data_IF_512771594072
#
_entry.id   IF_512771594072
#
_cell.length_a   1.000
_cell.length_b   1.000
_cell.length_c   1.000
_cell.angle_alpha   90.00
_cell.angle_beta   90.00
_cell.angle_gamma   90.00
#
_symmetry.space_group_name_H-M   'P 1'
#
loop_
_entity.id
_entity.type
_entity.pdbx_description
1 polymer ?
#
# COMPACT_ATOMS: atom_id res chain seq x y z
N UNK A 1 0.47 7.49 1.09
CA UNK A 1 -0.37 6.35 1.07
C UNK A 1 -0.39 5.61 1.57
N UNK A 2 -1.59 4.79 2.91
CA UNK A 2 -1.72 3.44 2.79
C UNK A 2 -2.64 2.72 3.19
N UNK A 3 -2.82 2.02 1.81
CA UNK A 3 -4.33 1.49 1.41
C UNK A 3 -4.13 -0.36 1.74
N UNK A 4 -5.77 -0.63 1.80
CA UNK A 4 -5.78 -2.14 2.13
C UNK A 4 -5.81 -2.70 0.78
N UNK A 5 -5.30 -3.84 0.92
CA UNK A 5 -4.77 -4.78 -0.41
C UNK A 5 -5.75 -6.48 -0.22
N UNK A 6 -7.14 -6.40 -2.06
CA UNK A 6 -7.74 -7.62 -1.79
C UNK A 6 -7.51 -7.84 -2.86
N UNK A 7 -7.15 -7.02 -4.06
CA UNK A 7 -7.11 -7.28 -5.50
C UNK A 7 -5.76 -7.27 -6.29
N UNK A 8 -5.45 -7.25 -7.84
CA UNK A 8 -4.97 -6.55 -8.52
C UNK A 8 -5.83 -5.15 -8.78
N UNK A 9 -6.73 -5.04 -8.60
CA UNK A 9 -7.70 -3.62 -8.99
C UNK A 9 -6.87 -2.19 -8.18
N UNK A 10 -6.32 -2.37 -6.87
CA UNK A 10 -6.07 -1.24 -6.48
C UNK A 10 -4.72 -0.55 -6.92
N UNK A 11 -3.78 -1.95 -7.34
CA UNK A 11 -2.73 -1.20 -8.33
C UNK A 11 -3.07 -0.31 -9.75
N UNK A 12 -3.91 -0.61 -10.25
CA UNK A 12 -4.30 0.13 -11.27
C UNK A 12 -5.14 1.42 -11.04
N UNK A 13 -6.17 1.38 -10.25
CA UNK A 13 -7.27 2.45 -10.01
C UNK A 13 -6.50 3.52 -9.11
N UNK A 14 -5.76 3.18 -8.19
CA UNK A 14 -4.97 3.87 -7.34
C UNK A 14 -4.10 5.15 -7.98
N UNK A 15 -3.71 4.61 -9.27
CA UNK A 15 -3.30 5.49 -10.38
C UNK A 15 -3.81 6.56 -11.01
N UNK A 16 -5.45 6.27 -11.06
CA UNK A 16 -5.96 6.83 -11.76
C UNK A 16 -6.55 8.21 -10.56
N UNK A 17 -6.60 8.23 -9.20
CA UNK A 17 -7.40 9.18 -8.52
C UNK A 17 -6.16 9.84 -7.94
N UNK A 18 -4.54 9.03 -7.74
CA UNK A 18 -3.77 9.98 -7.43
C UNK A 18 -2.82 10.01 -8.31
N UNK A 19 -1.96 11.59 -8.50
CA UNK A 19 -1.24 11.57 -9.48
C UNK A 19 0.12 11.32 -9.38
N UNK A 20 0.01 10.19 -10.60
CA UNK A 20 1.54 9.30 -11.10
C UNK A 20 1.89 8.54 -9.51
N UNK A 21 1.22 8.20 -8.47
CA UNK A 21 1.90 8.09 -7.67
C UNK A 21 3.09 6.65 -8.04
N UNK A 22 3.97 6.51 -6.62
CA UNK A 22 4.93 5.45 -6.58
C UNK A 22 4.76 4.42 -5.73
N UNK A 23 4.38 3.25 -6.20
CA UNK A 23 4.06 2.06 -5.78
C UNK A 23 5.43 1.49 -4.60
N UNK A 24 5.47 1.15 -3.67
CA UNK A 24 6.17 0.16 -2.83
C UNK A 24 5.83 -1.71 -2.97
N UNK A 25 6.53 -2.21 -3.81
CA UNK A 25 6.09 -3.49 -4.08
C UNK A 25 7.64 -4.74 -3.98
N UNK A 26 6.79 -6.05 -3.98
CA UNK A 26 7.31 -6.84 -4.01
C UNK A 26 8.25 -7.09 -5.01
N UNK A 27 9.72 -7.48 -5.28
CA UNK A 27 10.81 -7.67 -5.81
C UNK A 27 10.44 -8.61 -7.21
N UNK A 28 9.88 -9.19 -6.71
CA UNK A 28 9.05 -10.78 -7.71
C UNK A 28 8.49 -10.15 -9.01
N UNK A 29 7.69 -8.83 -8.34
CA UNK A 29 6.99 -8.45 -9.43
C UNK A 29 7.84 -7.70 -10.47
N UNK A 30 8.81 -6.96 -10.30
CA UNK A 30 9.36 -6.49 -11.39
C UNK A 30 10.20 -7.69 -12.75
N UNK A 31 10.57 -8.77 -12.30
CA UNK A 31 10.84 -9.46 -12.72
C UNK A 31 9.94 -10.35 -13.78
N UNK A 32 8.39 -10.15 -13.85
CA UNK A 32 7.06 -9.99 -14.49
C UNK A 32 7.44 -9.44 -16.13
N UNK A 33 7.12 -10.23 -17.23
CA UNK A 33 7.16 -9.61 -18.25
C UNK A 33 6.61 -8.34 -18.63
N UNK A 34 6.72 -6.92 -19.43
CA UNK A 34 6.23 -6.03 -19.89
C UNK A 34 5.54 -5.44 -18.18
N UNK A 35 4.39 -6.56 -17.26
CA UNK A 35 4.40 -5.54 -15.96
C UNK A 35 5.52 -5.39 -15.34
N UNK A 36 6.78 -5.47 -15.24
CA UNK A 36 8.11 -5.67 -14.56
C UNK A 36 8.66 -4.04 -15.13
N UNK A 37 8.63 -4.03 -16.53
CA UNK A 37 9.22 -2.86 -17.04
C UNK A 37 8.37 -1.99 -16.67
N UNK A 38 7.22 -1.51 -17.01
CA UNK A 38 5.62 -0.81 -16.54
C UNK A 38 6.29 -0.01 -15.08
N UNK A 39 6.43 -0.90 -14.31
CA UNK A 39 6.72 -1.02 -12.54
C UNK A 39 8.08 0.12 -12.64
N UNK A 40 8.84 -0.42 -13.44
CA UNK A 40 10.31 0.36 -13.56
C UNK A 40 10.23 1.47 -13.85
N UNK A 41 9.24 2.18 -14.91
CA UNK A 41 8.84 3.09 -15.73
C UNK A 41 8.79 3.66 -14.82
N UNK A 42 7.42 3.66 -14.36
CA UNK A 42 6.75 4.50 -13.19
C UNK A 42 7.38 4.71 -11.62
N UNK A 43 8.65 4.71 -11.84
CA UNK A 43 9.62 4.66 -10.81
C UNK A 43 9.06 3.53 -9.39
N UNK A 44 8.22 2.64 -9.52
CA UNK A 44 7.87 2.07 -8.27
C UNK A 44 9.39 1.22 -7.49
N UNK A 45 9.49 1.26 -6.21
CA UNK A 45 10.66 1.29 -5.56
C UNK A 45 9.92 -0.34 -4.76
N UNK A 46 10.75 -1.34 -5.31
CA UNK A 46 10.76 -3.17 -4.82
C UNK A 46 11.62 -3.26 -3.51
N UNK A 47 10.75 -3.87 -2.88
CA UNK A 47 11.46 -4.47 -1.62
C UNK A 47 11.56 -5.80 -1.99
N UNK A 48 13.27 -6.29 -1.13
CA UNK A 48 13.24 -8.16 -0.58
C UNK A 48 12.90 -8.13 0.72
N UNK A 49 12.12 -9.30 1.07
CA UNK A 49 10.97 -9.21 2.14
C UNK A 49 11.95 -10.11 2.41
N UNK A 50 13.00 -11.12 2.09
CA UNK A 50 13.71 -12.16 2.47
C UNK A 50 14.53 -11.74 3.14
N UNK A 51 15.64 -11.06 2.70
CA UNK A 51 16.91 -10.13 3.57
C UNK A 51 16.27 -9.06 4.18
N UNK A 52 16.37 -9.47 5.73
CA UNK A 52 16.74 -8.89 6.82
C UNK A 52 17.98 -8.39 7.20
N UNK A 53 18.13 -6.96 7.21
CA UNK A 53 18.78 -6.17 8.18
C UNK A 53 19.51 -5.30 6.73
N UNK A 54 20.57 -5.45 5.98
CA UNK A 54 21.40 -4.51 5.33
C UNK A 54 20.57 -3.75 3.82
N UNK A 55 19.73 -4.85 3.21
CA UNK A 55 19.06 -4.28 2.27
C UNK A 55 17.92 -2.97 2.42
N UNK A 56 17.29 -3.15 3.90
CA UNK A 56 16.30 -2.52 4.76
C UNK A 56 16.67 -0.99 5.11
N UNK A 57 18.25 -0.47 5.37
CA UNK A 57 18.55 0.76 5.22
C UNK A 57 18.90 1.03 3.69
N UNK A 58 19.18 0.64 2.78
CA UNK A 58 19.42 1.46 1.56
C UNK A 58 17.37 1.61 0.87
N UNK A 59 16.52 0.81 1.70
CA UNK A 59 15.51 1.07 1.03
C UNK A 59 14.71 2.03 1.80
N UNK A 60 14.99 2.41 2.54
CA UNK A 60 14.68 3.35 3.90
C UNK A 60 15.20 4.80 2.86
N UNK A 61 16.28 4.73 2.78
CA UNK A 61 16.92 6.01 1.61
C UNK A 61 16.45 5.99 0.16
N UNK A 62 15.95 4.93 -0.40
CA UNK A 62 16.00 5.53 -2.13
C UNK A 62 14.02 5.99 -1.60
N UNK A 63 12.93 5.24 -0.91
CA UNK A 63 12.17 5.91 -0.35
C UNK A 63 11.80 7.67 0.11
N UNK A 64 12.99 8.00 0.85
CA UNK A 64 13.33 9.25 1.69
C UNK A 64 13.91 10.47 -0.23
N UNK A 65 14.77 9.74 -0.65
CA UNK A 65 14.85 10.22 -2.09
C UNK A 65 13.77 10.64 -3.07
N UNK A 66 13.43 9.41 -3.13
CA UNK A 66 11.97 9.74 -4.13
C UNK A 66 11.12 10.73 -3.60
N UNK A 67 10.42 10.63 -2.14
CA UNK A 67 9.82 11.51 -1.68
C UNK A 67 10.63 13.13 -1.51
N UNK A 68 11.80 13.35 -1.05
CA UNK A 68 12.52 14.51 -1.77
C UNK A 68 12.30 14.87 -3.32
N UNK A 69 12.82 13.74 -4.66
CA UNK A 69 12.62 13.91 -5.21
C UNK A 69 11.79 15.00 -6.44
N UNK A 70 10.30 14.30 -6.11
CA UNK A 70 9.36 14.11 -5.98
C UNK A 70 7.68 14.47 -5.67
N UNK A 71 7.21 15.14 -6.28
CA UNK A 71 5.92 15.94 -5.52
C UNK A 71 4.87 14.64 -5.86
N UNK A 72 5.51 13.59 -5.94
CA UNK A 72 4.12 12.30 -6.31
C UNK A 72 4.35 11.56 -5.11
N UNK A 73 2.84 11.01 -4.20
CA UNK A 73 2.61 10.22 -3.48
C UNK A 73 3.09 8.77 -3.44
N UNK A 74 3.67 8.72 -2.37
CA UNK A 74 3.97 7.12 -2.38
C UNK A 74 3.17 6.08 -1.86
N UNK A 75 2.61 4.77 -2.13
CA UNK A 75 1.92 3.84 -1.92
C UNK A 75 2.42 2.96 -1.36
N UNK A 76 1.81 2.30 -0.19
CA UNK A 76 2.46 1.30 0.39
C UNK A 76 0.97 0.46 0.55
N UNK A 77 0.99 -0.97 0.56
CA UNK A 77 -0.01 -2.01 1.36
C UNK A 77 0.45 -2.86 2.47
N UNK A 78 -0.32 -2.04 3.48
CA UNK A 78 0.81 -2.82 4.92
C UNK A 78 0.45 -3.84 5.33
N UNK A 79 -0.47 -4.34 4.89
CA UNK A 79 -1.03 -6.31 4.96
C UNK A 79 0.20 -7.23 3.99
N UNK A 80 0.91 -6.31 3.13
CA UNK A 80 2.06 -6.80 2.42
C UNK A 80 1.87 -7.99 1.47
N UNK A 81 0.33 -8.42 1.14
CA UNK A 81 -0.02 -9.31 0.48
C UNK A 81 -1.63 -9.28 0.21
N UNK A 82 -2.50 -9.18 -0.44
CA UNK A 82 -3.79 -9.15 -1.15
C UNK A 82 -4.33 -10.28 0.16
N UNK A 83 -5.63 -10.04 0.81
CA UNK A 83 -6.05 -10.52 1.63
C UNK A 83 -7.59 -10.39 1.11
N UNK A 84 -8.24 -11.71 1.78
CA UNK A 84 -9.58 -12.15 1.22
C UNK A 84 -10.88 -11.08 1.99
N UNK A 85 -11.62 -10.35 1.61
CA UNK A 85 -12.74 -9.90 2.34
C UNK A 85 -13.21 -10.45 4.22
N UNK A 86 -12.58 -9.77 4.85
CA UNK A 86 -13.20 -9.76 6.22
C UNK A 86 -12.04 -10.78 6.90
N UNK A 87 -10.92 -10.97 6.15
CA UNK A 87 -9.68 -11.97 6.56
C UNK A 87 -8.99 -10.18 6.85
N UNK A 88 -8.36 -10.41 8.67
CA UNK A 88 -7.57 -9.99 9.27
C UNK A 88 -6.42 -9.96 9.76
N UNK A 89 -5.17 -9.57 8.86
CA UNK A 89 -4.10 -9.62 8.76
C UNK A 89 -3.51 -8.72 9.83
N UNK A 90 -1.88 -8.88 10.29
CA UNK A 90 -1.84 -7.67 11.01
C UNK A 90 -0.89 -6.84 10.19
N UNK A 91 -0.86 -5.94 10.25
CA UNK A 91 -0.23 -4.67 9.51
C UNK A 91 1.91 -4.98 9.70
N UNK A 92 2.07 -4.59 8.61
CA UNK A 92 3.45 -4.98 9.10
C UNK A 92 4.58 -3.82 9.40
N UNK A 93 5.47 -4.09 10.58
CA UNK A 93 5.69 -2.97 11.27
C UNK A 93 6.72 -1.93 10.62
N UNK A 94 6.46 -2.41 9.10
CA UNK A 94 7.35 -1.81 7.79
C UNK A 94 6.66 -0.04 7.45
N UNK A 95 5.37 -0.34 7.39
CA UNK A 95 4.63 0.89 7.28
C UNK A 95 4.98 2.18 8.48
N UNK A 96 4.85 2.02 9.71
CA UNK A 96 5.01 2.55 10.71
C UNK A 96 6.50 3.37 10.52
N UNK A 97 7.59 2.44 9.92
CA UNK A 97 8.88 3.00 10.12
C UNK A 97 9.03 3.81 8.79
N UNK A 98 8.48 3.20 7.72
CA UNK A 98 8.53 4.69 6.77
C UNK A 98 7.55 5.57 7.27
N UNK A 99 6.39 5.67 7.87
CA UNK A 99 6.00 7.10 8.27
C UNK A 99 7.41 7.80 9.27
N UNK A 100 7.60 7.40 9.94
CA UNK A 100 8.49 8.12 11.15
C UNK A 100 9.35 8.22 10.08
N UNK A 101 10.40 8.15 9.45
CA UNK A 101 11.31 8.01 8.62
C UNK A 101 11.36 9.78 7.51
N UNK A 102 9.71 9.32 7.08
CA UNK A 102 9.85 10.00 6.16
C UNK A 102 9.08 11.48 6.98
N UNK A 103 8.70 11.58 8.20
CA UNK A 103 8.05 12.98 8.46
C UNK A 103 6.97 13.11 8.31
N UNK A 104 6.11 12.70 6.99
CA UNK A 104 4.82 13.25 6.52
C UNK A 104 3.75 12.36 7.11
N UNK A 105 2.59 13.59 6.57
CA UNK A 105 1.21 13.03 6.67
C UNK A 105 1.08 11.47 6.39
N UNK A 106 0.07 10.47 6.33
CA UNK A 106 -0.05 9.55 6.07
C UNK A 106 -1.93 9.31 5.48
N UNK A 107 -1.96 9.47 4.45
CA UNK A 107 -3.24 9.14 3.58
C UNK A 107 -3.78 7.82 4.24
N UNK A 108 -4.71 7.08 4.74
CA UNK A 108 -4.98 5.54 4.99
C UNK A 108 -6.43 5.50 3.63
N UNK A 109 -6.14 4.45 3.21
CA UNK A 109 -7.78 4.22 2.07
C UNK A 109 -7.77 3.09 2.65
N UNK A 110 -8.96 2.87 2.67
CA UNK A 110 -10.13 1.20 2.59
C UNK A 110 -10.73 0.77 0.96
N UNK A 111 -10.52 0.14 0.49
CA UNK A 111 -10.67 -0.50 -0.74
C UNK A 111 -11.23 -2.16 -0.54
N UNK A 112 -12.81 -2.07 -0.67
CA UNK A 112 -13.19 -3.24 -1.02
C UNK A 112 -13.43 -4.49 -2.86
N UNK A 113 -12.38 -4.19 -2.87
CA UNK A 113 -12.23 -4.66 -4.19
C UNK A 113 -12.18 -6.09 -4.49
N UNK A 114 -12.13 -6.92 -3.28
CA UNK A 114 -11.99 -8.10 -3.04
C UNK A 114 -13.32 -8.87 -3.27
N UNK A 115 -14.63 -8.11 -3.22
CA UNK A 115 -15.76 -8.40 -3.09
C UNK A 115 -15.98 -8.52 -4.44
N UNK A 116 -15.26 -7.84 -5.83
CA UNK A 116 -15.83 -7.88 -6.77
C UNK A 116 -14.53 -8.42 -7.52
N UNK A 117 -13.14 -8.34 -7.05
CA UNK A 117 -12.49 -9.45 -7.88
C UNK A 117 -11.44 -9.58 -6.97
N UNK A 118 -11.93 -10.86 -6.13
CA UNK A 118 -11.28 -11.87 -4.88
C UNK A 118 -9.38 -12.34 -5.67
N UNK A 119 -8.80 -12.18 -4.67
CA UNK A 119 -6.96 -12.42 -4.86
C UNK A 119 -7.34 -14.10 -5.91
N UNK A 120 -7.90 -14.75 -5.31
CA UNK A 120 -8.37 -15.74 -5.81
C UNK A 120 -9.32 -16.26 -6.58
N UNK A 121 -9.64 -16.45 -7.71
CA UNK A 121 -11.29 -16.18 -8.45
C UNK A 121 -11.27 -15.39 -9.20
N UNK A 122 -12.63 -15.74 -9.89
CA UNK A 122 -12.83 -14.80 -11.05
C UNK A 122 -13.68 -13.50 -10.55
N UNK A 123 -14.19 -12.55 -11.73
CA UNK A 123 -14.52 -11.26 -11.42
C UNK A 123 -16.29 -11.89 -11.68
N UNK A 124 -16.45 -11.37 -10.38
CA UNK A 124 -17.89 -11.64 -9.63
C UNK A 124 -18.96 -9.93 -10.05
N UNK A 125 -19.66 -10.80 -11.08
CA UNK A 125 -21.28 -9.49 -11.68
C UNK A 125 -21.93 -9.09 -10.36
N UNK A 126 -22.64 -8.33 -10.74
CA UNK A 126 -23.27 -6.90 -9.62
C UNK A 126 -22.93 -6.70 -8.49
N UNK A 127 -22.06 -6.62 -8.14
CA UNK A 127 -20.99 -6.04 -6.90
C UNK A 127 -20.14 -4.97 -7.57
N UNK A 128 -20.47 -3.52 -6.99
CA UNK A 128 -19.41 -2.51 -6.45
C UNK A 128 -18.20 -2.47 -5.55
N UNK A 129 -17.68 -1.94 -6.12
CA UNK A 129 -15.70 -1.53 -5.33
C UNK A 129 -16.10 -0.31 -4.59
N UNK A 130 -16.74 0.22 -3.61
CA UNK A 130 -15.95 1.19 -2.55
C UNK A 130 -14.16 2.03 -2.11
N UNK A 131 -14.42 2.45 -2.67
CA UNK A 131 -12.81 3.37 -2.45
C UNK A 131 -13.14 4.44 -1.11
N UNK A 132 -13.00 3.74 0.45
CA UNK A 132 -13.21 5.09 1.02
C UNK A 132 -11.58 5.93 1.06
N UNK A 133 -11.45 7.41 1.01
CA UNK A 133 -10.42 7.84 1.40
C UNK A 133 -10.57 8.75 2.79
N UNK A 134 -9.66 8.18 3.79
CA UNK A 134 -10.11 8.58 5.28
C UNK A 134 -9.28 9.83 5.64
N UNK A 135 -9.71 10.41 6.71
CA UNK A 135 -8.60 11.70 7.38
C UNK A 135 -7.38 11.08 7.92
N UNK A 136 -6.51 11.84 6.49
CA UNK A 136 -4.78 11.84 7.30
C UNK A 136 -4.24 11.44 8.62
N UNK A 137 -3.57 10.91 9.03
CA UNK A 137 -2.79 10.86 9.94
C UNK A 137 -1.38 12.00 10.00
N UNK A 138 -1.52 12.68 10.62
CA UNK A 138 -0.26 14.21 11.21
C UNK A 138 1.35 13.06 11.31
N UNK A 139 1.99 13.61 11.23
CA UNK A 139 3.33 13.51 11.45
C UNK A 139 3.39 13.34 12.87
N UNK A 140 4.33 12.68 13.19
CA UNK A 140 4.87 12.81 14.84
C UNK A 140 4.58 11.46 15.64
N UNK A 141 3.48 10.61 15.66
CA UNK A 141 3.41 9.19 16.13
C UNK A 141 4.46 8.38 16.61
N UNK A 142 4.81 7.56 16.66
CA UNK A 142 5.49 6.28 16.97
C UNK A 142 5.22 5.52 16.44
N UNK A 143 6.38 4.72 15.66
CA UNK A 143 6.16 3.54 14.62
C UNK A 143 5.47 2.59 15.08
N UNK A 144 5.11 2.11 16.06
CA UNK A 144 4.39 0.86 16.60
C UNK A 144 3.08 1.58 16.61
N UNK A 145 2.45 3.00 17.47
CA UNK A 145 1.50 3.23 17.70
C UNK A 145 0.54 3.79 16.44
N UNK A 146 1.16 4.45 15.66
CA UNK A 146 0.95 4.47 14.10
C UNK A 146 0.51 3.26 13.30
N UNK A 147 1.24 2.32 13.11
CA UNK A 147 1.26 0.95 13.17
C UNK A 147 -0.22 0.29 13.13
N UNK A 148 -0.48 0.55 14.59
CA UNK A 148 -1.79 -0.10 15.08
C UNK A 148 -3.15 0.68 14.81
N UNK A 149 -2.54 1.90 14.54
CA UNK A 149 -3.88 3.26 14.64
C UNK A 149 -4.07 3.03 13.17
N UNK A 150 -3.40 3.10 12.39
CA UNK A 150 -3.91 2.16 10.71
C UNK A 150 -4.60 1.62 9.78
N UNK A 151 -3.79 0.41 11.15
CA UNK A 151 -4.81 -0.72 10.95
C UNK A 151 -5.78 -0.88 11.11
N UNK A 152 -6.09 -0.13 13.07
CA UNK A 152 -7.66 0.31 13.09
C UNK A 152 -8.41 0.62 12.39
N UNK A 153 -7.87 1.85 11.71
CA UNK A 153 -8.94 2.81 10.88
C UNK A 153 -9.01 2.11 9.65
N UNK A 154 -8.26 1.39 9.04
CA UNK A 154 -8.41 0.86 7.89
C UNK A 154 -9.44 -0.50 7.98
N UNK A 155 -9.18 -1.43 8.94
CA UNK A 155 -10.23 -2.74 8.69
C UNK A 155 -11.68 -2.05 9.46
N UNK A 156 -11.83 -0.99 10.49
CA UNK A 156 -13.26 -0.61 10.85
C UNK A 156 -13.76 0.38 9.32
N UNK A 157 -13.20 0.48 9.03
CA UNK A 157 -13.82 1.13 7.28
C UNK A 157 -14.26 -0.08 6.66
N UNK A 158 -13.04 -0.78 6.34
CA UNK A 158 -13.57 -2.03 5.32
C UNK A 158 -15.19 -2.91 5.90
N UNK A 159 -15.10 -3.20 7.44
CA UNK A 159 -16.35 -3.36 7.96
C UNK A 159 -17.46 -2.95 7.98
N UNK A 160 -17.82 -1.42 7.71
CA UNK A 160 -18.38 -0.67 7.69
C UNK A 160 -19.18 -0.65 5.23
N UNK A 161 -17.99 -0.54 4.90
CA UNK A 161 -18.47 -0.45 3.51
C UNK A 161 -18.29 -2.34 2.66
N UNK A 162 -18.01 -3.19 3.58
CA UNK A 162 -18.57 -4.63 3.16
C UNK A 162 -19.49 -5.22 3.44
#
# INVERSE_FOLDING_TARGET
IASSHQSMFETFFLQTIFNSPIFILKNELIKIPIFGWYLKKIGSISVNRNKISKDNLGLIDKIKKSARNSKRPIIIFPQATRVLPKEIVPFKKGVGRIYKELGIKCQPVAINSGKVWPKDGDLKSNKSITVSILEPIEPGMKSEDFTLSIEKKIYAELDLID
#
